data_IF_926189406887
#
_entry.id   IF_926189406887
#
_cell.length_a   1.000
_cell.length_b   1.000
_cell.length_c   1.000
_cell.angle_alpha   90.00
_cell.angle_beta   90.00
_cell.angle_gamma   90.00
#
_symmetry.space_group_name_H-M   'P 1'
#
loop_
_entity.id
_entity.type
_entity.pdbx_description
1 polymer ?
#
# COMPACT_ATOMS: atom_id res chain seq x y z
N UNK A 1 -2.99 8.35 -10.49
CA UNK A 1 -1.92 8.60 -9.75
C UNK A 1 -0.67 9.41 -11.32
N UNK A 2 -0.06 10.29 -10.47
CA UNK A 2 0.60 11.30 -12.17
C UNK A 2 2.02 11.11 -11.75
N UNK A 3 2.24 10.94 -13.18
CA UNK A 3 3.37 10.86 -13.80
C UNK A 3 4.34 12.11 -14.23
N UNK A 4 5.69 12.60 -13.58
CA UNK A 4 6.03 14.15 -14.33
C UNK A 4 6.21 13.48 -15.40
N UNK A 5 6.17 14.55 -16.31
CA UNK A 5 5.92 14.25 -17.92
C UNK A 5 7.66 14.03 -18.31
N UNK A 6 8.13 14.97 -17.39
CA UNK A 6 9.84 14.57 -17.85
C UNK A 6 10.62 13.47 -16.97
N UNK A 7 9.68 12.89 -16.59
CA UNK A 7 10.45 11.67 -15.51
C UNK A 7 11.46 10.71 -16.09
N UNK A 8 12.43 10.29 -15.83
CA UNK A 8 13.13 9.36 -16.32
C UNK A 8 13.12 7.55 -15.27
N UNK A 9 12.51 7.87 -14.79
CA UNK A 9 12.43 6.77 -13.87
C UNK A 9 11.17 6.69 -12.65
N UNK A 10 10.79 6.09 -12.53
CA UNK A 10 9.44 6.36 -11.05
C UNK A 10 9.47 5.07 -10.55
N UNK A 11 9.71 4.85 -9.40
CA UNK A 11 9.55 3.97 -8.22
C UNK A 11 8.28 4.43 -7.57
N UNK A 12 7.12 3.12 -7.50
CA UNK A 12 6.34 2.94 -6.35
C UNK A 12 6.34 1.65 -5.23
N UNK A 13 6.22 2.50 -4.29
CA UNK A 13 6.25 1.70 -2.69
C UNK A 13 4.88 1.72 -2.11
N UNK A 14 4.83 0.52 -0.87
CA UNK A 14 3.49 0.36 -0.34
C UNK A 14 4.07 0.35 1.19
N UNK A 15 3.75 1.22 2.37
CA UNK A 15 3.96 1.05 3.67
C UNK A 15 2.79 -0.43 4.08
N UNK A 16 3.95 -1.17 5.11
CA UNK A 16 3.11 -2.23 5.54
C UNK A 16 1.99 -1.46 6.49
N UNK A 17 0.68 -2.33 6.29
CA UNK A 17 -0.32 -1.41 6.89
C UNK A 17 -1.41 -2.64 6.80
N UNK A 18 -2.68 -3.08 7.99
CA UNK A 18 -3.53 -3.42 8.13
C UNK A 18 -4.93 -2.75 7.44
N UNK A 19 -4.80 -1.18 7.69
CA UNK A 19 -6.09 -0.40 7.56
C UNK A 19 -6.51 0.53 6.65
N UNK A 20 -5.56 0.45 5.24
CA UNK A 20 -5.84 0.69 4.05
C UNK A 20 -4.40 1.34 3.46
N UNK A 21 -3.31 0.94 3.32
CA UNK A 21 -2.13 1.11 2.88
C UNK A 21 -1.75 2.87 2.76
N UNK A 22 -0.11 3.33 3.04
CA UNK A 22 -0.08 4.50 2.53
C UNK A 22 0.87 3.92 1.30
N UNK A 23 0.84 5.20 -0.20
CA UNK A 23 1.56 4.74 -1.26
C UNK A 23 2.37 6.29 -1.16
N UNK A 24 4.01 5.65 -1.84
CA UNK A 24 5.15 6.50 -1.92
C UNK A 24 5.54 6.26 -3.15
N UNK A 25 5.73 7.73 -3.87
CA UNK A 25 6.32 7.15 -5.17
C UNK A 25 7.50 8.03 -5.25
N UNK A 26 8.37 7.56 -5.73
CA UNK A 26 9.92 8.79 -6.37
C UNK A 26 9.84 8.53 -7.61
N UNK A 27 10.08 9.85 -8.26
CA UNK A 27 10.61 9.93 -9.67
C UNK A 27 11.91 10.94 -9.95
N UNK A 28 12.57 10.61 -10.53
CA UNK A 28 13.71 10.93 -11.05
C UNK A 28 13.63 11.46 -12.25
N UNK A 29 13.73 12.98 -12.43
CA UNK A 29 13.40 13.87 -13.40
C UNK A 29 14.96 14.65 -13.67
N UNK A 30 14.89 15.13 -15.12
CA UNK A 30 15.28 16.18 -15.72
C UNK A 30 16.35 16.76 -14.91
N UNK A 31 15.57 17.50 -13.89
CA UNK A 31 15.97 18.49 -13.04
C UNK A 31 15.99 18.39 -11.46
N UNK A 32 14.85 17.37 -10.64
CA UNK A 32 14.83 17.26 -9.68
C UNK A 32 14.61 15.76 -9.16
N UNK A 33 15.00 15.25 -8.17
CA UNK A 33 14.01 14.04 -7.48
C UNK A 33 12.70 14.51 -6.65
N UNK A 34 11.97 14.17 -7.02
CA UNK A 34 10.40 14.60 -6.66
C UNK A 34 9.75 13.30 -6.22
N UNK A 35 9.00 13.32 -4.69
CA UNK A 35 8.63 12.60 -4.09
C UNK A 35 7.12 12.74 -3.95
N UNK A 36 6.21 11.94 -4.27
CA UNK A 36 4.87 11.76 -4.18
C UNK A 36 4.11 10.77 -3.28
N UNK A 37 2.78 11.44 -1.87
CA UNK A 37 2.43 10.04 -1.71
C UNK A 37 0.65 10.60 -1.04
N UNK A 38 0.34 9.39 -0.57
CA UNK A 38 -0.82 9.67 -0.38
C UNK A 38 -1.64 8.11 0.30
N UNK A 39 -2.64 8.26 0.50
CA UNK A 39 -3.51 7.05 1.04
C UNK A 39 -3.32 5.78 -0.17
N UNK A 40 -3.92 4.15 -0.58
CA UNK A 40 -3.63 3.58 -0.92
C UNK A 40 -5.04 4.25 -2.70
N UNK A 41 -4.24 4.40 -3.14
CA UNK A 41 -5.40 4.56 -4.89
C UNK A 41 -5.24 6.42 -4.71
N UNK A 42 -5.08 6.77 -3.65
CA UNK A 42 -5.28 8.61 -3.81
C UNK A 42 -3.83 8.75 -3.02
N UNK A 43 -2.89 9.31 -4.07
CA UNK A 43 -1.70 10.12 -4.07
C UNK A 43 -1.79 10.84 -4.70
N UNK A 44 -2.04 11.62 -3.52
CA UNK A 44 -2.29 13.59 -3.85
C UNK A 44 -1.26 14.84 -3.37
N UNK A 45 -0.45 14.35 -2.51
CA UNK A 45 0.75 15.13 -2.00
C UNK A 45 1.93 14.73 -2.69
N UNK A 46 2.72 15.74 -2.84
CA UNK A 46 4.20 15.69 -3.61
C UNK A 46 5.16 16.59 -3.16
N UNK A 47 6.02 16.74 -3.09
CA UNK A 47 7.35 17.49 -2.71
C UNK A 47 9.03 17.45 -3.45
N UNK A 48 9.73 18.18 -3.71
CA UNK A 48 11.04 18.23 -4.31
C UNK A 48 11.33 18.05 -3.26
N UNK A 49 12.46 16.79 -3.29
CA UNK A 49 12.98 16.38 -2.10
C UNK A 49 14.97 15.93 -2.13
N UNK A 50 15.18 16.51 -3.83
CA UNK A 50 16.50 16.91 -4.23
C UNK A 50 15.92 17.79 -5.62
N UNK A 51 17.05 18.81 -4.73
CA UNK A 51 17.21 20.05 -6.01
C UNK A 51 17.37 19.59 -7.64
N UNK A 52 18.44 18.92 -7.53
CA UNK A 52 19.12 17.87 -8.57
C UNK A 52 19.03 16.77 -9.22
N UNK A 53 18.95 16.26 -10.50
CA UNK A 53 18.76 14.88 -10.80
C UNK A 53 19.99 13.95 -10.40
N UNK A 54 19.22 13.02 -9.35
CA UNK A 54 20.49 12.14 -9.08
C UNK A 54 19.26 10.80 -8.53
N UNK A 55 20.32 9.61 -9.25
CA UNK A 55 19.67 8.57 -9.12
C UNK A 55 20.33 7.90 -7.78
N UNK A 56 21.27 7.71 -7.74
CA UNK A 56 21.66 7.73 -6.08
C UNK A 56 21.23 7.97 -4.98
N UNK A 57 20.65 9.37 -5.16
CA UNK A 57 20.23 10.32 -3.94
C UNK A 57 18.19 9.69 -3.89
N UNK A 58 18.08 8.97 -5.18
CA UNK A 58 16.80 8.45 -5.24
C UNK A 58 16.85 6.98 -4.60
N UNK A 59 17.59 6.39 -5.28
CA UNK A 59 17.84 5.14 -4.69
C UNK A 59 18.28 4.83 -2.78
N UNK A 60 18.96 5.84 -2.35
CA UNK A 60 18.91 6.08 -0.87
C UNK A 60 17.72 5.83 -0.59
N UNK A 61 16.66 6.58 -1.49
CA UNK A 61 15.39 7.06 -0.43
C UNK A 61 14.36 5.98 -0.29
N UNK A 62 15.03 5.31 -1.89
CA UNK A 62 14.09 3.71 -1.73
C UNK A 62 14.95 2.89 -0.95
N UNK A 63 16.42 2.67 -0.20
CA UNK A 63 16.10 2.18 0.83
C UNK A 63 16.08 2.45 2.35
N UNK A 64 15.49 3.73 1.99
CA UNK A 64 15.17 4.35 3.92
C UNK A 64 13.55 3.64 3.91
N UNK A 65 13.03 3.86 2.76
CA UNK A 65 11.67 3.74 2.81
C UNK A 65 11.29 1.82 2.94
N UNK A 66 12.71 0.74 2.22
CA UNK A 66 12.49 -0.08 2.13
C UNK A 66 12.73 -0.95 3.93
N UNK A 67 13.82 0.28 4.71
CA UNK A 67 14.21 -0.03 5.98
C UNK A 67 12.59 0.14 6.94
N UNK A 68 12.00 0.98 6.24
CA UNK A 68 10.09 1.18 7.22
C UNK A 68 9.68 0.04 7.03
N UNK A 69 9.93 -1.07 6.14
CA UNK A 69 9.16 -2.24 5.76
C UNK A 69 8.13 -2.02 4.26
N UNK A 70 8.48 -1.15 4.01
CA UNK A 70 7.99 -0.08 2.29
C UNK A 70 8.20 -1.39 1.30
N UNK A 71 7.32 -2.31 0.71
CA UNK A 71 7.51 -3.17 -0.48
C UNK A 71 7.59 -2.04 -1.82
N UNK A 72 8.20 -2.71 -2.58
CA UNK A 72 8.12 -2.23 -4.39
C UNK A 72 6.81 -2.95 -4.93
N UNK A 73 5.95 -2.05 -5.50
CA UNK A 73 5.28 -2.48 -6.36
C UNK A 73 4.85 -2.09 -8.07
N UNK A 74 6.04 -1.50 -7.97
CA UNK A 74 6.40 -1.69 -9.43
C UNK A 74 7.56 0.08 -10.03
N UNK A 75 8.16 0.09 -11.13
CA UNK A 75 9.24 0.62 -11.68
C UNK A 75 8.21 1.55 -12.84
N UNK A 76 8.83 2.93 -12.68
CA UNK A 76 8.03 3.36 -14.40
C UNK A 76 9.11 3.89 -15.21
N UNK A 77 9.21 3.93 -16.38
CA UNK A 77 9.90 3.68 -17.25
C UNK A 77 9.25 4.55 -18.74
N UNK A 78 9.88 5.65 -19.15
CA UNK A 78 9.63 6.52 -20.63
C UNK A 78 9.67 5.16 -21.48
N UNK A 79 7.85 5.42 -22.15
CA UNK A 79 7.65 4.62 -23.11
C UNK A 79 7.38 3.34 -22.71
N UNK A 80 7.84 3.05 -21.41
CA UNK A 80 7.03 1.50 -21.27
C UNK A 80 6.11 1.16 -20.04
N UNK A 81 6.00 2.83 -19.30
CA UNK A 81 4.80 2.84 -18.45
C UNK A 81 5.26 2.05 -17.03
N UNK A 82 4.79 1.79 -16.40
CA UNK A 82 4.17 1.08 -15.07
C UNK A 82 4.75 -0.49 -15.48
N UNK A 83 5.69 -1.06 -14.91
CA UNK A 83 6.04 -2.15 -14.41
C UNK A 83 5.86 -2.41 -13.10
N UNK A 84 4.82 -3.25 -12.90
CA UNK A 84 3.95 -4.05 -12.00
C UNK A 84 4.89 -5.30 -11.83
N UNK A 85 5.67 -4.97 -10.30
CA UNK A 85 6.14 -6.15 -9.24
C UNK A 85 5.26 -6.98 -8.78
N UNK A 86 4.72 -7.81 -9.36
CA UNK A 86 3.63 -8.64 -8.62
C UNK A 86 4.41 -9.96 -8.00
N UNK A 87 4.85 -9.64 -6.76
CA UNK A 87 5.78 -11.22 -5.91
C UNK A 87 4.57 -10.54 -4.97
N UNK A 88 4.21 -11.91 -5.05
CA UNK A 88 3.49 -12.61 -3.89
C UNK A 88 3.79 -12.41 -2.82
N UNK A 89 2.79 -11.43 -2.09
CA UNK A 89 2.83 -10.98 -0.29
C UNK A 89 3.40 -12.50 0.66
N UNK A 90 4.49 -12.32 0.88
CA UNK A 90 4.55 -13.06 2.14
C UNK A 90 3.44 -13.52 2.79
N UNK A 91 3.08 -14.88 3.64
CA UNK A 91 1.96 -15.22 4.20
C UNK A 91 1.76 -14.75 5.28
N UNK A 92 0.42 -14.19 5.18
CA UNK A 92 0.42 -13.69 7.03
C UNK A 92 0.93 -14.51 7.89
N UNK A 93 2.07 -13.43 8.88
CA UNK A 93 2.66 -14.01 10.40
C UNK A 93 1.64 -14.90 10.90
N UNK A 94 1.74 -16.32 10.59
CA UNK A 94 0.98 -17.15 12.24
C UNK A 94 0.65 -16.18 13.12
N UNK A 95 -0.25 -16.15 13.73
CA UNK A 95 -1.16 -15.49 14.62
C UNK A 95 0.08 -16.02 15.70
N UNK A 96 -0.07 -14.47 16.83
CA UNK A 96 0.71 -14.98 17.97
C UNK A 96 0.46 -15.82 18.73
N UNK A 97 1.20 -16.87 18.83
CA UNK A 97 1.10 -18.22 20.36
C UNK A 97 0.70 -17.36 21.59
N UNK A 98 -0.59 -17.69 21.82
CA UNK A 98 -1.20 -17.55 23.18
C UNK A 98 -0.70 -18.08 23.98
N UNK A 99 0.23 -17.95 24.80
CA UNK A 99 0.94 -18.61 26.25
C UNK A 99 -0.87 -18.34 27.27
N UNK A 100 -0.93 -19.30 27.41
CA UNK A 100 -1.96 -19.91 28.32
C UNK A 100 -1.64 -18.46 29.73
N UNK A 101 -2.72 -17.63 29.78
CA UNK A 101 -2.76 -17.02 31.10
C UNK A 101 -4.19 -17.23 31.22
N UNK A 102 -4.53 -17.64 32.39
CA UNK A 102 -6.22 -18.01 32.58
C UNK A 102 -6.99 -16.87 33.16
N UNK A 103 -8.46 -17.00 32.66
CA UNK A 103 -9.54 -16.27 33.86
C UNK A 103 -10.00 -15.05 33.30
N UNK A 104 -10.56 -14.78 32.30
CA UNK A 104 -12.34 -14.63 32.81
C UNK A 104 -12.67 -13.92 31.25
N UNK A 105 -13.90 -14.41 31.10
CA UNK A 105 -14.92 -14.05 30.16
C UNK A 105 -15.81 -12.38 30.68
N UNK A 106 -16.06 -12.06 29.80
CA UNK A 106 -17.34 -11.64 29.34
C UNK A 106 -17.77 -11.59 27.49
N UNK A 107 -19.20 -11.86 27.22
CA UNK A 107 -20.01 -11.38 26.41
C UNK A 107 -19.69 -10.72 24.88
N UNK A 108 -20.03 -11.69 24.00
CA UNK A 108 -21.02 -11.58 22.48
C UNK A 108 -21.21 -10.20 22.43
N UNK A 109 -20.90 -9.64 21.87
CA UNK A 109 -21.61 -9.05 20.39
C UNK A 109 -21.36 -9.31 19.32
N UNK A 110 -22.73 -10.05 18.86
CA UNK A 110 -22.83 -10.08 17.71
C UNK A 110 -23.92 -9.11 17.36
N UNK A 111 -23.81 -8.13 16.63
CA UNK A 111 -24.35 -7.54 15.56
C UNK A 111 -24.01 -7.10 14.43
N UNK A 112 -24.81 -7.86 13.79
CA UNK A 112 -24.43 -8.00 12.29
C UNK A 112 -26.65 -7.83 11.44
N UNK A 113 -27.59 -7.10 12.08
CA UNK A 113 -28.53 -7.45 11.32
C UNK A 113 -28.52 -7.08 9.72
N UNK A 114 -28.95 -8.75 9.51
CA UNK A 114 -28.82 -9.01 8.23
C UNK A 114 -30.69 -8.61 7.56
N UNK A 115 -30.73 -7.86 7.23
CA UNK A 115 -32.24 -7.74 6.67
C UNK A 115 -31.68 -8.46 5.21
N UNK A 116 -32.23 -10.00 4.48
CA UNK A 116 -32.50 -10.09 3.36
C UNK A 116 -34.07 -10.29 3.22
N UNK A 117 -34.93 -9.93 3.13
CA UNK A 117 -36.09 -10.49 2.21
C UNK A 117 -35.86 -11.45 1.43
N UNK A 118 -35.94 -12.68 1.74
CA UNK A 118 -36.57 -13.78 0.66
C UNK A 118 -37.95 -14.14 1.22
N UNK A 119 -39.30 -13.73 0.46
CA UNK A 119 -40.11 -14.31 0.53
C UNK A 119 -40.60 -15.87 -0.43
N UNK A 120 -40.40 -16.55 0.34
CA UNK A 120 -40.93 -17.55 -0.88
C UNK A 120 -40.77 -19.08 0.10
N UNK A 121 -41.70 -19.71 0.27
CA UNK A 121 -42.29 -21.03 0.71
C UNK A 121 -43.34 -20.80 1.85
N UNK A 122 -44.73 -21.01 1.43
CA UNK A 122 -45.40 -22.16 0.57
C UNK A 122 -45.52 -23.18 1.40
N UNK A 123 -46.92 -23.71 1.80
CA UNK A 123 -46.59 -25.36 2.21
C UNK A 123 -47.13 -25.55 3.38
N UNK A 124 -48.40 -26.13 3.94
CA UNK A 124 -49.09 -27.07 4.26
C UNK A 124 -48.59 -27.60 5.94
N UNK A 125 -49.16 -28.00 7.27
CA UNK A 125 -50.23 -27.97 7.29
C UNK A 125 -50.66 -27.35 8.55
#
# INVERSE_FOLDING_TARGET
>A
MFVPGNAHYGIWMRAPSSSGGKDWLGFLTDREVISQWGKTGQVNQSKVIGPAPSRTFLDQKIEEKKAKGYRVLGEWFPGTGWSHLIRNAPPPDPPPNTRPSDTTPPLSRQVITEWLSDRNSDQWF
#
